data_IF_913707993751
#
_entry.id   IF_913707993751
#
_cell.length_a   1.000
_cell.length_b   1.000
_cell.length_c   1.000
_cell.angle_alpha   90.00
_cell.angle_beta   90.00
_cell.angle_gamma   90.00
#
_symmetry.space_group_name_H-M   'P 1'
#
loop_
_entity.id
_entity.type
_entity.pdbx_description
1 polymer ?
#
# COMPACT_ATOMS: atom_id res chain seq x y z
N UNK A 1 10.27 -33.89 -21.73
CA UNK A 1 9.75 -34.91 -22.71
C UNK A 1 11.36 -35.56 -23.35
N UNK A 2 11.62 -36.10 -23.05
CA UNK A 2 13.10 -36.74 -24.05
C UNK A 2 12.66 -37.58 -24.73
N UNK A 3 12.23 -37.80 -26.17
CA UNK A 3 12.45 -39.03 -27.25
C UNK A 3 13.80 -39.46 -27.19
N UNK A 4 13.80 -40.86 -27.07
CA UNK A 4 14.61 -41.65 -27.00
C UNK A 4 14.41 -42.65 -28.27
N UNK A 5 14.89 -42.70 -29.33
CA UNK A 5 15.33 -43.36 -30.94
C UNK A 5 15.97 -44.73 -30.75
N UNK A 6 15.12 -45.45 -31.09
CA UNK A 6 15.11 -47.56 -31.14
C UNK A 6 15.88 -47.65 -31.87
N UNK A 7 17.39 -48.02 -32.62
CA UNK A 7 17.89 -48.39 -33.50
C UNK A 7 17.49 -49.80 -34.25
N UNK A 8 16.97 -49.96 -35.14
CA UNK A 8 16.58 -51.32 -35.69
C UNK A 8 17.85 -51.25 -36.81
N UNK A 9 18.03 -52.69 -36.56
CA UNK A 9 18.89 -53.81 -37.71
C UNK A 9 18.15 -54.42 -38.67
N UNK A 10 18.85 -54.11 -40.10
CA UNK A 10 18.19 -54.74 -41.14
C UNK A 10 19.41 -55.20 -42.14
N UNK A 11 18.71 -56.34 -42.81
CA UNK A 11 19.30 -57.72 -43.48
C UNK A 11 20.36 -57.06 -44.84
N UNK A 12 21.22 -57.45 -45.15
CA UNK A 12 21.83 -57.27 -46.53
C UNK A 12 21.48 -57.48 -47.77
N UNK A 13 21.24 -57.43 -48.69
CA UNK A 13 20.73 -57.40 -50.07
C UNK A 13 21.12 -56.62 -51.10
N UNK A 14 22.08 -57.21 -52.34
CA UNK A 14 23.43 -56.09 -53.17
C UNK A 14 22.09 -55.95 -54.14
N UNK A 15 21.75 -54.73 -54.52
CA UNK A 15 21.55 -54.31 -55.55
C UNK A 15 21.86 -52.66 -55.29
N UNK A 16 22.39 -52.21 -56.48
CA UNK A 16 22.62 -51.13 -56.41
C UNK A 16 22.71 -49.78 -55.63
N UNK A 17 23.83 -49.43 -54.88
CA UNK A 17 23.11 -48.45 -53.65
C UNK A 17 23.54 -46.79 -54.38
N UNK A 18 22.55 -46.37 -54.71
CA UNK A 18 22.83 -44.58 -54.81
C UNK A 18 22.58 -44.09 -53.26
N UNK A 19 23.93 -44.10 -53.11
CA UNK A 19 24.06 -43.54 -51.45
C UNK A 19 23.51 -41.97 -51.85
N UNK A 20 22.22 -41.75 -51.43
CA UNK A 20 21.43 -40.66 -51.15
C UNK A 20 21.97 -40.72 -49.84
N UNK A 21 22.95 -39.61 -49.16
CA UNK A 21 23.22 -39.20 -48.49
C UNK A 21 21.93 -38.17 -47.83
N UNK A 22 21.33 -38.41 -47.48
CA UNK A 22 20.07 -37.32 -46.03
C UNK A 22 21.13 -36.62 -45.65
N UNK A 23 21.33 -35.37 -45.79
CA UNK A 23 21.75 -34.05 -44.86
C UNK A 23 21.16 -33.92 -43.85
N UNK A 24 21.33 -33.95 -42.40
CA UNK A 24 20.29 -33.04 -41.60
C UNK A 24 20.49 -32.17 -41.71
N UNK A 25 19.04 -31.42 -41.69
CA UNK A 25 18.86 -30.16 -42.15
C UNK A 25 19.38 -29.23 -41.00
N UNK A 26 20.17 -28.76 -40.30
CA UNK A 26 20.44 -27.91 -39.67
C UNK A 26 19.74 -26.77 -39.80
N UNK A 27 18.83 -27.42 -38.53
CA UNK A 27 18.08 -25.59 -38.12
C UNK A 27 18.46 -24.85 -37.56
N UNK A 28 19.11 -23.45 -38.39
CA UNK A 28 19.99 -22.44 -38.38
C UNK A 28 18.67 -22.15 -37.02
N UNK A 29 18.78 -22.12 -36.01
CA UNK A 29 17.87 -21.44 -35.01
C UNK A 29 18.46 -20.18 -34.52
N UNK A 30 19.16 -19.43 -35.19
CA UNK A 30 19.83 -18.38 -35.02
C UNK A 30 19.01 -17.30 -35.14
N UNK A 31 17.90 -17.20 -36.48
CA UNK A 31 16.98 -16.23 -36.57
C UNK A 31 16.00 -16.44 -35.42
N UNK A 32 15.58 -17.84 -34.96
CA UNK A 32 15.18 -17.55 -33.86
C UNK A 32 15.55 -17.22 -32.21
N UNK A 33 16.09 -17.43 -31.94
CA UNK A 33 17.08 -16.81 -30.80
C UNK A 33 17.15 -15.59 -30.87
N UNK A 34 17.44 -14.54 -31.86
CA UNK A 34 17.22 -13.25 -32.39
C UNK A 34 16.03 -12.59 -31.81
N UNK A 35 15.13 -13.24 -32.71
CA UNK A 35 13.41 -12.69 -31.98
C UNK A 35 13.11 -12.80 -30.66
N UNK A 36 13.69 -14.04 -29.75
CA UNK A 36 13.61 -14.48 -28.54
C UNK A 36 13.57 -13.48 -27.71
N UNK A 37 15.41 -12.72 -28.13
CA UNK A 37 16.34 -12.01 -27.41
C UNK A 37 15.28 -10.25 -27.65
N UNK A 38 14.45 -10.17 -28.80
CA UNK A 38 14.09 -8.82 -28.98
C UNK A 38 12.82 -8.53 -28.36
N UNK A 39 12.09 -9.50 -27.93
CA UNK A 39 10.92 -9.96 -27.22
C UNK A 39 11.19 -9.92 -24.97
N UNK A 40 11.99 -10.26 -25.20
CA UNK A 40 12.70 -10.30 -23.81
C UNK A 40 12.91 -8.58 -23.70
N UNK A 41 13.97 -8.21 -24.09
CA UNK A 41 14.41 -6.29 -24.04
C UNK A 41 13.32 -5.74 -24.29
N UNK A 42 12.31 -6.06 -24.82
CA UNK A 42 11.16 -5.16 -25.10
C UNK A 42 10.36 -5.41 -24.07
N UNK A 43 10.04 -6.55 -23.21
CA UNK A 43 9.54 -6.86 -21.99
C UNK A 43 9.87 -5.69 -20.73
N UNK A 44 11.46 -6.10 -20.85
CA UNK A 44 12.26 -5.60 -19.44
C UNK A 44 11.83 -4.01 -19.56
N UNK A 45 11.93 -3.18 -21.11
CA UNK A 45 11.38 -1.96 -20.92
C UNK A 45 10.43 -1.46 -20.63
N UNK A 46 9.24 -2.21 -20.53
CA UNK A 46 8.19 -2.03 -20.21
C UNK A 46 7.95 -2.39 -19.13
N UNK A 47 8.75 -3.54 -18.35
CA UNK A 47 8.53 -3.45 -16.50
C UNK A 47 9.26 -2.36 -16.25
N UNK A 48 10.95 -2.01 -16.49
CA UNK A 48 11.56 -0.96 -15.92
C UNK A 48 10.33 0.03 -15.62
N UNK A 49 9.47 0.67 -16.19
CA UNK A 49 8.90 1.81 -16.48
C UNK A 49 8.03 2.34 -15.16
N UNK A 50 7.87 1.35 -14.63
CA UNK A 50 6.65 1.77 -13.07
C UNK A 50 7.81 2.10 -12.51
N UNK A 51 7.80 3.24 -11.99
CA UNK A 51 8.70 3.80 -10.96
C UNK A 51 7.92 3.01 -9.70
N UNK A 52 9.06 2.69 -8.80
CA UNK A 52 9.04 2.21 -7.64
C UNK A 52 8.40 3.19 -6.74
N UNK A 53 7.48 3.76 -6.16
CA UNK A 53 6.92 4.38 -4.90
C UNK A 53 7.28 3.99 -4.00
N UNK A 54 8.21 4.15 -2.85
CA UNK A 54 8.12 3.48 -1.66
C UNK A 54 7.80 4.89 -1.32
N UNK A 55 6.74 4.26 -0.26
CA UNK A 55 5.86 4.95 0.37
C UNK A 55 6.60 4.26 1.73
N UNK A 56 7.22 5.62 2.71
CA UNK A 56 8.05 5.48 3.43
C UNK A 56 6.90 4.71 4.48
N UNK A 57 7.08 3.11 4.88
CA UNK A 57 6.08 2.65 6.06
C UNK A 57 5.45 3.68 7.03
N UNK A 58 4.49 4.68 6.97
CA UNK A 58 3.93 4.94 8.58
C UNK A 58 4.43 4.27 9.07
N UNK A 59 4.90 4.45 10.08
CA UNK A 59 5.16 3.81 11.54
C UNK A 59 4.25 2.80 12.08
N UNK A 60 3.85 1.74 12.04
CA UNK A 60 3.19 0.66 12.47
C UNK A 60 2.65 1.46 13.92
N UNK A 61 1.92 2.25 13.85
CA UNK A 61 1.18 2.66 14.79
C UNK A 61 0.77 1.42 15.78
N UNK A 62 1.62 0.93 16.72
CA UNK A 62 1.43 0.17 17.54
C UNK A 62 0.65 0.18 18.45
N UNK A 63 -0.54 -0.47 18.79
CA UNK A 63 -1.80 -0.24 19.48
C UNK A 63 -2.04 1.09 19.58
N UNK A 64 -3.63 1.05 20.08
CA UNK A 64 -3.83 2.34 20.54
C UNK A 64 -4.08 2.28 21.82
N UNK A 65 -2.58 2.97 22.18
CA UNK A 65 -2.02 3.24 23.62
C UNK A 65 -2.66 4.60 23.84
N UNK A 66 -3.38 4.91 25.27
CA UNK A 66 -3.69 5.98 25.56
C UNK A 66 -2.98 6.45 25.17
N UNK A 67 -2.99 8.30 24.58
CA UNK A 67 -2.41 9.43 24.57
C UNK A 67 -1.36 9.93 26.04
N UNK A 68 -0.38 9.84 26.14
CA UNK A 68 0.56 10.35 26.86
C UNK A 68 -0.03 12.20 27.54
N UNK A 69 -0.62 12.81 27.79
CA UNK A 69 -1.18 14.11 27.46
C UNK A 69 0.27 15.08 28.67
N UNK A 70 0.73 15.86 27.96
CA UNK A 70 1.83 16.72 28.69
C UNK A 70 0.89 17.46 29.88
N UNK A 71 1.79 17.85 31.39
CA UNK A 71 1.42 18.91 32.14
C UNK A 71 1.20 19.88 31.61
N UNK A 72 0.13 20.69 31.56
CA UNK A 72 0.26 22.24 30.68
C UNK A 72 -1.13 23.54 31.59
N UNK A 73 -0.32 24.40 31.83
CA UNK A 73 -1.57 25.19 32.16
C UNK A 73 -1.31 26.70 31.39
N UNK A 74 -2.38 27.45 31.16
CA UNK A 74 -3.47 27.01 31.21
C UNK A 74 -4.30 25.59 30.74
N UNK A 75 -5.21 24.92 31.75
CA UNK A 75 -5.75 23.51 31.11
C UNK A 75 -7.03 23.74 31.34
N UNK A 76 -8.06 22.28 30.68
CA UNK A 76 -9.11 23.09 31.04
C UNK A 76 -9.82 20.96 31.34
N UNK A 77 -10.48 20.81 31.90
CA UNK A 77 -10.82 19.58 32.44
C UNK A 77 -12.04 18.92 31.09
N UNK A 78 -11.42 18.22 30.50
CA UNK A 78 -12.25 17.69 29.32
C UNK A 78 -13.25 16.52 29.56
N UNK A 79 -14.77 16.62 29.74
CA UNK A 79 -15.58 15.70 30.32
C UNK A 79 -16.41 15.04 28.79
N UNK A 80 -16.35 15.46 27.91
CA UNK A 80 -17.08 15.24 26.52
C UNK A 80 -16.17 15.76 25.21
N UNK A 81 -16.06 14.96 24.53
CA UNK A 81 -15.74 14.97 23.21
C UNK A 81 -16.89 14.97 21.87
N UNK A 82 -16.69 15.78 21.34
CA UNK A 82 -18.27 16.26 19.87
C UNK A 82 -17.66 15.88 18.98
N UNK A 83 -17.79 15.26 17.93
CA UNK A 83 -17.10 15.53 16.70
C UNK A 83 -18.52 15.68 15.46
N UNK A 84 -18.35 16.67 14.74
CA UNK A 84 -18.88 17.01 13.28
C UNK A 84 -18.17 16.54 12.39
N UNK A 85 -18.88 16.34 10.99
CA UNK A 85 -18.39 16.21 9.95
C UNK A 85 -17.71 14.67 9.48
N UNK A 86 -18.06 13.57 10.46
CA UNK A 86 -17.49 12.69 10.97
C UNK A 86 -18.79 11.29 9.51
N UNK A 87 -19.65 11.93 9.54
CA UNK A 87 -20.31 11.15 8.39
C UNK A 87 -20.31 10.93 6.55
N UNK A 88 -19.21 12.09 6.66
CA UNK A 88 -18.67 11.76 5.25
C UNK A 88 -17.65 10.34 5.55
N UNK A 89 -16.88 9.69 6.51
CA UNK A 89 -16.09 9.18 6.80
C UNK A 89 -16.96 7.59 6.55
N UNK A 90 -16.20 6.27 6.44
CA UNK A 90 -17.02 5.16 6.65
C UNK A 90 -17.00 4.80 8.29
N UNK A 91 -17.69 4.12 8.61
CA UNK A 91 -18.35 3.68 10.29
C UNK A 91 -17.60 3.10 10.76
N UNK A 92 -16.48 2.20 10.07
CA UNK A 92 -15.55 1.34 10.32
C UNK A 92 -14.32 2.04 11.50
N UNK A 93 -14.31 3.68 10.77
CA UNK A 93 -13.06 4.66 11.41
C UNK A 93 -13.62 4.77 12.80
N UNK A 94 -13.16 4.49 13.56
CA UNK A 94 -13.41 4.46 15.48
C UNK A 94 -13.23 6.11 15.45
N UNK A 95 -12.95 7.06 14.88
CA UNK A 95 -12.44 8.24 15.62
C UNK A 95 -12.92 8.91 16.35
N UNK A 96 -14.70 8.47 17.03
CA UNK A 96 -15.23 8.91 18.50
C UNK A 96 -14.44 8.15 19.39
N UNK A 97 -13.71 6.94 19.42
CA UNK A 97 -13.46 6.22 20.38
C UNK A 97 -11.51 7.13 20.77
N UNK A 98 -11.40 7.43 19.84
CA UNK A 98 -9.87 7.95 19.84
C UNK A 98 -9.95 9.57 20.61
N UNK A 99 -11.18 10.13 20.19
CA UNK A 99 -11.52 11.40 20.84
C UNK A 99 -11.27 11.41 22.19
N UNK A 100 -12.70 10.31 22.12
CA UNK A 100 -12.98 10.04 24.12
C UNK A 100 -11.99 9.91 25.03
N UNK A 101 -10.80 9.35 24.23
CA UNK A 101 -9.38 9.91 24.97
C UNK A 101 -8.81 10.74 25.85
N UNK A 102 -9.36 11.57 25.11
CA UNK A 102 -9.31 13.10 26.11
C UNK A 102 -10.17 13.31 27.75
N UNK A 103 -11.39 12.33 27.38
CA UNK A 103 -12.25 12.76 28.65
C UNK A 103 -11.36 12.08 29.99
N UNK A 104 -11.76 12.98 30.82
CA UNK A 104 -11.14 12.92 32.36
C UNK A 104 -9.59 13.84 32.50
N UNK A 105 -8.99 14.14 31.36
CA UNK A 105 -7.66 14.84 31.27
C UNK A 105 -7.79 16.52 31.59
N UNK A 106 -6.95 16.94 31.59
CA UNK A 106 -6.68 18.39 31.94
C UNK A 106 -5.87 18.57 30.45
N UNK A 107 -6.73 19.26 29.28
CA UNK A 107 -5.57 19.36 28.14
C UNK A 107 -5.99 21.22 28.15
N UNK A 108 -4.75 21.65 27.68
CA UNK A 108 -4.47 23.02 26.67
C UNK A 108 -4.23 22.48 25.35
N UNK A 109 -3.50 23.13 25.04
CA UNK A 109 -3.46 23.72 23.71
C UNK A 109 -2.46 22.48 23.27
N UNK A 110 -1.72 22.15 23.95
CA UNK A 110 -0.58 20.69 23.32
C UNK A 110 -0.94 19.49 23.41
N UNK A 111 -1.92 19.28 24.50
CA UNK A 111 -2.85 18.38 25.04
C UNK A 111 -3.92 17.86 24.12
N UNK A 112 -4.57 19.14 23.38
CA UNK A 112 -5.37 19.03 21.96
C UNK A 112 -4.90 18.35 20.87
N UNK A 113 -3.45 19.16 20.56
CA UNK A 113 -2.62 19.36 19.36
C UNK A 113 -2.43 17.78 19.73
N UNK A 114 -2.03 16.68 20.57
CA UNK A 114 -1.54 15.71 20.43
C UNK A 114 -2.96 14.58 20.00
N UNK A 115 -3.86 15.14 20.66
CA UNK A 115 -5.20 13.81 20.22
C UNK A 115 -5.55 14.10 18.87
N UNK A 116 -5.70 15.57 18.58
CA UNK A 116 -6.20 16.06 16.84
C UNK A 116 -4.83 15.24 16.03
N UNK A 117 -3.37 15.06 16.16
CA UNK A 117 -2.42 14.47 15.57
C UNK A 117 -2.75 12.94 15.64
N UNK A 118 -2.93 12.47 17.03
CA UNK A 118 -3.44 10.93 16.37
C UNK A 118 -4.56 10.11 16.03
N UNK A 119 -5.49 11.50 16.44
CA UNK A 119 -6.61 11.23 15.39
C UNK A 119 -6.40 11.22 13.83
N UNK A 120 -5.66 12.27 13.69
CA UNK A 120 -5.07 12.41 12.17
C UNK A 120 -4.36 11.36 11.20
N UNK A 121 -3.47 10.60 12.40
CA UNK A 121 -2.75 9.79 11.95
C UNK A 121 -3.55 8.26 11.88
N UNK A 122 -4.34 8.05 13.05
CA UNK A 122 -5.47 7.12 12.45
C UNK A 122 -6.44 7.33 11.27
N UNK A 123 -6.29 7.89 10.65
CA UNK A 123 -7.19 8.68 9.42
C UNK A 123 -6.00 8.40 8.24
N UNK A 124 -4.96 8.62 8.64
CA UNK A 124 -3.75 8.15 7.35
C UNK A 124 -3.44 7.09 7.30
N UNK A 125 -3.35 6.03 8.24
CA UNK A 125 -3.10 4.76 8.52
C UNK A 125 -4.29 3.57 8.22
N UNK A 126 -5.30 4.40 7.38
CA UNK A 126 -6.36 3.70 6.60
C UNK A 126 -6.89 4.48 5.53
N UNK A 127 -6.22 5.52 4.91
CA UNK A 127 -6.10 5.77 3.23
C UNK A 127 -6.54 7.36 3.22
N UNK A 128 -7.15 8.23 4.63
CA UNK A 128 -7.59 9.14 4.12
C UNK A 128 -6.78 10.31 4.81
N UNK A 129 -5.87 10.33 3.74
CA UNK A 129 -4.81 11.33 3.82
C UNK A 129 -5.11 12.71 3.59
N UNK A 130 -6.59 13.24 2.60
CA UNK A 130 -6.75 14.55 2.31
C UNK A 130 -7.53 14.93 3.49
N UNK A 131 -7.88 14.12 4.58
CA UNK A 131 -9.02 14.38 5.51
C UNK A 131 -8.08 15.45 6.44
N UNK A 132 -9.05 15.86 7.05
CA UNK A 132 -8.11 17.25 8.44
C UNK A 132 -8.85 17.19 9.90
N UNK A 133 -8.38 17.21 11.05
CA UNK A 133 -9.03 17.45 11.66
C UNK A 133 -8.97 18.68 12.42
N UNK A 134 -9.88 19.61 12.47
CA UNK A 134 -9.95 20.82 12.97
C UNK A 134 -10.36 21.18 14.54
N UNK A 135 -10.08 22.30 14.84
CA UNK A 135 -10.07 22.65 16.28
C UNK A 135 -11.35 24.02 15.63
N UNK A 136 -12.65 24.29 16.03
CA UNK A 136 -12.96 25.70 15.64
C UNK A 136 -12.51 26.56 16.92
N UNK A 137 -12.87 27.88 16.85
CA UNK A 137 -12.78 28.76 17.72
C UNK A 137 -13.95 28.61 19.12
N UNK A 138 -13.60 27.79 20.52
CA UNK A 138 -14.70 27.82 21.45
C UNK A 138 -14.37 28.00 22.81
N UNK A 139 -15.51 27.45 23.77
CA UNK A 139 -14.72 28.10 25.22
C UNK A 139 -15.32 26.22 25.99
N UNK A 140 -13.59 26.46 26.75
CA UNK A 140 -13.45 24.67 27.37
C UNK A 140 -14.12 24.83 28.53
N UNK A 141 -14.43 26.27 28.96
CA UNK A 141 -14.70 26.05 30.59
C UNK A 141 -15.68 25.27 30.83
N UNK A 142 -16.48 24.84 30.16
CA UNK A 142 -17.49 23.20 30.59
C UNK A 142 -17.36 22.64 30.03
N UNK A 143 -16.19 22.34 29.97
CA UNK A 143 -15.45 20.94 29.44
C UNK A 143 -15.99 20.42 28.40
N UNK A 144 -16.25 21.12 27.39
CA UNK A 144 -16.96 20.46 25.95
C UNK A 144 -15.73 20.64 24.81
N UNK A 145 -15.12 19.86 24.83
CA UNK A 145 -14.05 19.83 23.21
C UNK A 145 -14.62 19.46 22.11
N UNK A 146 -14.89 20.27 21.34
CA UNK A 146 -15.61 19.99 19.79
C UNK A 146 -14.82 20.25 18.83
N UNK A 147 -14.52 18.93 17.68
CA UNK A 147 -13.87 19.01 16.65
C UNK A 147 -14.49 18.71 15.11
N UNK A 148 -14.05 19.03 14.28
CA UNK A 148 -14.43 18.94 13.04
C UNK A 148 -13.33 18.55 12.24
N UNK A 149 -14.45 16.91 11.25
CA UNK A 149 -13.50 16.32 10.35
C UNK A 149 -14.33 16.71 9.13
N UNK A 150 -12.96 17.17 8.24
CA UNK A 150 -13.12 17.58 6.54
C UNK A 150 -13.00 16.64 5.96
N UNK A 151 -13.47 16.21 5.53
CA UNK A 151 -13.21 15.62 4.43
C UNK A 151 -12.71 15.79 3.41
N UNK A 152 -11.90 15.19 2.55
CA UNK A 152 -10.88 15.84 1.52
C UNK A 152 -11.78 15.01 0.42
N UNK A 153 -11.87 15.68 -1.14
CA UNK A 153 -12.26 14.98 -1.99
C UNK A 153 -11.07 15.50 -3.12
N UNK A 154 -10.91 14.30 -4.02
CA UNK A 154 -10.72 14.51 -4.91
C UNK A 154 -11.17 14.45 -6.75
N UNK A 155 -11.19 15.34 -7.41
CA UNK A 155 -12.02 15.42 -8.67
C UNK A 155 -11.41 14.83 -9.67
#
# INVERSE_FOLDING_TARGET
>A
MMATVTRSNMLTGLAGWAVFAVQPVQADDQPFIHQTQQQQALEQRLEAKAPTVRLSAAEKTTSVSAPNFPKESPCFVIHTVTLSGREDLPHWVPLQRLAEQANGHCLGAQGIGILMSNMQNRLISHGWVTTRILAPEQDLSQGELKLNVVAGKIR
#
